data_IF_491710741424
#
_entry.id   IF_491710741424
#
_cell.length_a   1.000
_cell.length_b   1.000
_cell.length_c   1.000
_cell.angle_alpha   90.00
_cell.angle_beta   90.00
_cell.angle_gamma   90.00
#
_symmetry.space_group_name_H-M   'P 1'
#
loop_
_entity.id
_entity.type
_entity.pdbx_description
1 polymer ?
#
# COMPACT_ATOMS: atom_id res chain seq x y z
N UNK A 1 -17.79 -20.16 -32.03
CA UNK A 1 -16.69 -19.53 -31.28
C UNK A 1 -16.98 -19.01 -30.13
N UNK A 2 -16.25 -19.80 -28.84
CA UNK A 2 -16.83 -19.73 -27.71
C UNK A 2 -15.72 -18.57 -27.49
N UNK A 3 -15.55 -16.61 -27.29
CA UNK A 3 -14.58 -16.26 -26.64
C UNK A 3 -14.29 -17.32 -25.18
N UNK A 4 -12.85 -17.44 -24.65
CA UNK A 4 -12.96 -17.63 -23.04
C UNK A 4 -13.28 -16.58 -22.40
N UNK A 5 -14.83 -16.75 -21.48
CA UNK A 5 -14.71 -15.59 -20.32
C UNK A 5 -13.35 -14.84 -19.81
N UNK A 6 -13.73 -13.51 -19.93
CA UNK A 6 -12.96 -12.26 -19.73
C UNK A 6 -12.02 -13.07 -18.34
N UNK A 7 -13.10 -13.70 -17.46
CA UNK A 7 -13.09 -14.40 -15.95
C UNK A 7 -11.35 -15.20 -16.06
N UNK A 8 -11.94 -16.66 -17.22
CA UNK A 8 -11.19 -17.68 -17.45
C UNK A 8 -9.60 -16.89 -18.16
N UNK A 9 -9.84 -15.50 -18.94
CA UNK A 9 -8.38 -14.78 -18.62
C UNK A 9 -7.62 -14.28 -18.22
N UNK A 10 -8.30 -13.74 -17.02
CA UNK A 10 -7.69 -13.09 -15.92
C UNK A 10 -7.59 -13.89 -14.29
N UNK A 11 -7.60 -14.80 -14.47
CA UNK A 11 -7.50 -16.07 -13.56
C UNK A 11 -6.08 -16.41 -13.53
N UNK A 12 -5.31 -16.53 -14.38
CA UNK A 12 -3.65 -16.93 -14.05
C UNK A 12 -3.03 -16.02 -13.53
N UNK A 13 -3.30 -14.47 -13.36
CA UNK A 13 -2.83 -13.09 -12.98
C UNK A 13 -3.76 -12.53 -11.76
N UNK A 14 -4.90 -13.14 -11.84
CA UNK A 14 -5.38 -11.84 -10.31
C UNK A 14 -6.46 -13.57 -9.91
N UNK A 15 -6.43 -12.69 -8.48
CA UNK A 15 -7.02 -14.05 -7.23
C UNK A 15 -8.49 -12.90 -7.47
N UNK A 16 -9.40 -13.55 -8.54
CA UNK A 16 -11.08 -12.62 -9.20
C UNK A 16 -11.66 -12.82 -7.59
N UNK A 17 -12.07 -13.51 -7.07
CA UNK A 17 -12.55 -14.06 -6.00
C UNK A 17 -12.36 -12.85 -4.86
N UNK A 18 -11.18 -12.70 -4.38
CA UNK A 18 -10.14 -12.06 -3.22
C UNK A 18 -10.63 -10.54 -3.66
N UNK A 19 -10.15 -10.42 -5.14
CA UNK A 19 -9.97 -8.94 -5.87
C UNK A 19 -11.74 -8.23 -5.73
N UNK A 20 -12.73 -9.17 -5.86
CA UNK A 20 -14.16 -8.93 -5.97
C UNK A 20 -14.65 -8.84 -4.59
N UNK A 21 -14.16 -9.66 -3.10
CA UNK A 21 -14.96 -9.13 -1.98
C UNK A 21 -14.31 -8.05 -1.63
N UNK A 22 -12.69 -7.75 -2.27
CA UNK A 22 -11.31 -6.49 -1.34
C UNK A 22 -12.36 -5.86 -1.73
N UNK A 23 -12.93 -5.72 -3.26
CA UNK A 23 -13.53 -3.81 -4.06
C UNK A 23 -14.47 -3.73 -3.33
N UNK A 24 -15.66 -4.60 -2.63
CA UNK A 24 -16.48 -3.92 -1.66
C UNK A 24 -16.40 -3.68 -0.41
N UNK A 25 -15.24 -4.32 0.01
CA UNK A 25 -14.70 -3.87 1.31
C UNK A 25 -14.05 -2.64 0.89
N UNK A 26 -13.53 -2.16 0.11
CA UNK A 26 -12.91 -0.81 0.13
C UNK A 26 -14.03 0.17 0.16
N UNK A 27 -14.98 -0.38 -0.35
CA UNK A 27 -16.36 0.67 -1.13
C UNK A 27 -16.90 0.94 0.28
N UNK A 28 -17.12 0.02 0.77
CA UNK A 28 -17.59 0.37 2.33
C UNK A 28 -16.75 0.97 3.31
N UNK A 29 -15.50 0.35 3.23
CA UNK A 29 -14.35 1.31 3.71
C UNK A 29 -14.14 3.04 3.37
N UNK A 30 -14.23 3.05 2.73
CA UNK A 30 -13.94 4.69 1.54
C UNK A 30 -16.06 5.17 2.10
N UNK A 31 -16.91 4.53 2.36
CA UNK A 31 -17.94 5.06 3.08
C UNK A 31 -18.01 5.39 4.25
N UNK A 32 -17.16 4.37 4.83
CA UNK A 32 -17.28 4.61 6.02
C UNK A 32 -16.23 5.39 6.60
N UNK A 33 -15.24 5.96 5.60
CA UNK A 33 -13.72 6.85 6.32
C UNK A 33 -14.64 8.31 6.18
N UNK A 34 -15.66 8.32 5.20
CA UNK A 34 -16.26 9.67 4.64
C UNK A 34 -17.30 9.97 5.56
N UNK A 35 -18.26 9.10 5.85
CA UNK A 35 -19.22 9.70 6.70
C UNK A 35 -19.49 9.17 8.20
N UNK A 36 -18.65 8.56 8.80
CA UNK A 36 -18.68 7.99 10.16
C UNK A 36 -17.40 6.71 10.46
N UNK A 37 -16.46 7.88 10.49
CA UNK A 37 -14.74 7.34 11.15
C UNK A 37 -14.43 6.56 12.04
N UNK A 38 -15.98 7.01 12.76
CA UNK A 38 -15.49 6.07 14.34
C UNK A 38 -16.33 4.34 14.16
N UNK A 39 -16.94 4.40 13.42
CA UNK A 39 -17.21 2.87 12.46
C UNK A 39 -15.93 2.48 12.15
N UNK A 40 -15.59 2.56 10.98
CA UNK A 40 -14.30 2.75 10.59
C UNK A 40 -13.38 2.04 11.87
N UNK A 41 -13.62 2.90 12.73
CA UNK A 41 -12.09 2.42 13.54
C UNK A 41 -12.62 1.24 14.33
N UNK A 42 -13.66 1.18 15.01
CA UNK A 42 -14.35 0.37 15.54
C UNK A 42 -14.10 -1.20 14.94
N UNK A 43 -14.51 -0.87 13.44
CA UNK A 43 -14.28 -2.36 12.57
C UNK A 43 -12.59 -2.56 12.45
N UNK A 44 -11.83 -1.84 12.20
CA UNK A 44 -10.88 -1.97 12.03
C UNK A 44 -9.98 -2.75 13.64
N UNK A 45 -10.46 -2.11 14.98
CA UNK A 45 -9.92 -2.84 16.08
C UNK A 45 -10.49 -4.08 16.13
N UNK A 46 -11.77 -4.80 15.78
CA UNK A 46 -12.40 -5.60 15.55
C UNK A 46 -11.70 -6.31 14.97
N UNK A 47 -11.47 -6.08 13.52
CA UNK A 47 -10.49 -6.81 12.67
C UNK A 47 -9.38 -7.16 13.42
N UNK A 48 -8.40 -6.26 13.86
CA UNK A 48 -7.33 -6.42 14.94
C UNK A 48 -7.22 -7.62 15.90
N UNK A 49 -8.76 -7.95 16.50
CA UNK A 49 -8.50 -8.74 17.62
C UNK A 49 -9.05 -9.73 17.13
N UNK A 50 -9.65 -10.15 15.92
CA UNK A 50 -10.34 -11.13 15.29
C UNK A 50 -9.01 -11.88 14.72
N UNK A 51 -8.09 -11.26 13.77
CA UNK A 51 -6.85 -11.60 13.06
C UNK A 51 -5.80 -12.39 14.89
N UNK A 52 -5.99 -11.08 15.58
CA UNK A 52 -4.80 -11.73 16.79
C UNK A 52 -5.09 -12.69 17.86
N UNK A 53 -6.64 -13.13 17.94
CA UNK A 53 -6.87 -14.60 18.13
C UNK A 53 -6.62 -15.73 17.44
N UNK A 54 -7.33 -15.47 16.15
CA UNK A 54 -7.82 -17.02 15.11
C UNK A 54 -6.66 -17.04 14.70
N UNK A 55 -6.06 -16.14 14.03
CA UNK A 55 -4.79 -16.51 13.12
C UNK A 55 -3.65 -17.01 13.52
N UNK A 56 -3.47 -18.44 13.38
CA UNK A 56 -2.45 -19.82 13.80
C UNK A 56 -1.68 -19.80 12.49
N UNK A 57 -1.94 -19.23 11.55
CA UNK A 57 -1.09 -19.75 10.29
C UNK A 57 -0.01 -18.47 9.83
N UNK A 58 -0.15 -16.95 9.97
CA UNK A 58 1.07 -16.34 9.77
C UNK A 58 2.05 -16.10 10.47
N UNK A 59 3.09 -16.06 9.94
CA UNK A 59 4.50 -16.00 10.49
C UNK A 59 4.58 -14.67 11.23
N UNK A 60 5.43 -15.02 12.34
CA UNK A 60 5.84 -14.18 12.81
C UNK A 60 5.58 -12.51 12.68
N UNK A 61 6.85 -12.54 10.69
CA UNK A 61 6.95 -11.33 10.34
C UNK A 61 5.57 -10.86 9.40
N UNK A 62 4.67 -11.45 9.45
CA UNK A 62 3.60 -11.52 8.29
C UNK A 62 2.41 -11.09 9.88
N UNK A 63 2.33 -11.06 11.09
CA UNK A 63 1.80 -10.86 11.74
C UNK A 63 1.95 -9.28 12.70
N UNK A 64 3.23 -9.11 12.74
CA UNK A 64 3.91 -7.86 13.17
C UNK A 64 3.19 -6.91 11.92
N UNK A 65 3.54 -7.35 10.76
CA UNK A 65 3.22 -6.72 9.45
C UNK A 65 1.20 -6.20 9.65
N UNK A 66 1.08 -6.83 10.36
CA UNK A 66 -0.76 -6.63 10.18
C UNK A 66 -0.77 -6.13 11.21
N UNK A 67 -0.06 -6.36 12.40
CA UNK A 67 -0.06 -4.91 13.42
C UNK A 67 -0.09 -3.66 13.24
N UNK A 68 1.79 -3.81 12.35
CA UNK A 68 1.58 -2.51 12.30
C UNK A 68 1.00 -1.67 11.40
N UNK A 69 -0.01 -2.26 9.97
CA UNK A 69 -0.61 -1.65 9.13
C UNK A 69 -1.86 -1.38 9.32
N UNK A 70 -2.45 -2.46 10.35
CA UNK A 70 -3.75 -2.35 10.72
C UNK A 70 -4.12 -1.42 11.98
N UNK A 71 -4.26 -1.93 13.22
CA UNK A 71 -4.15 -0.97 13.95
C UNK A 71 -3.44 -0.15 14.48
N UNK A 72 -1.84 -0.36 14.33
CA UNK A 72 -1.02 0.92 14.33
C UNK A 72 -1.10 1.69 13.71
N UNK A 73 -1.28 1.52 12.01
CA UNK A 73 -1.13 2.05 10.81
C UNK A 73 -2.21 3.04 11.21
N UNK A 74 -3.93 2.21 10.18
CA UNK A 74 -4.83 2.49 10.15
C UNK A 74 -5.98 2.93 11.53
N UNK A 75 -5.96 2.24 12.33
CA UNK A 75 -6.36 2.53 13.72
C UNK A 75 -5.78 3.75 14.38
N UNK A 76 -4.66 4.08 14.26
CA UNK A 76 -4.18 5.36 14.75
C UNK A 76 -4.48 6.58 14.08
N UNK A 77 -4.45 6.68 12.98
CA UNK A 77 -5.02 7.53 11.95
C UNK A 77 -6.47 7.98 11.99
N UNK A 78 -7.27 6.58 11.90
CA UNK A 78 -8.58 7.16 12.39
C UNK A 78 -9.22 7.58 13.88
N UNK A 79 -8.27 6.93 14.59
CA UNK A 79 -8.16 7.49 16.32
C UNK A 79 -7.84 8.88 16.26
N UNK A 80 -6.75 9.97 15.13
CA UNK A 80 -6.35 10.91 15.78
C UNK A 80 -7.76 11.78 14.92
N UNK A 81 -8.57 11.50 13.68
CA UNK A 81 -9.30 11.95 12.82
C UNK A 81 -10.41 12.03 13.85
N UNK A 82 -11.20 10.85 14.67
CA UNK A 82 -12.26 11.08 15.19
C UNK A 82 -12.12 11.41 16.94
N UNK A 83 -10.97 11.63 17.41
CA UNK A 83 -10.10 12.65 18.41
C UNK A 83 -10.97 13.97 18.19
N UNK A 84 -10.79 14.47 19.45
CA UNK A 84 -11.48 15.89 20.04
C UNK A 84 -10.56 17.09 19.16
N UNK A 85 -10.93 18.29 19.29
CA UNK A 85 -9.89 19.14 18.61
C UNK A 85 -9.12 19.80 19.88
N UNK A 86 -9.44 19.40 21.03
CA UNK A 86 -7.91 19.80 21.79
C UNK A 86 -7.10 18.31 22.36
N UNK A 87 -7.48 17.43 22.03
CA UNK A 87 -6.69 16.34 21.94
C UNK A 87 -5.62 16.39 20.58
N UNK A 88 -6.52 16.65 19.17
CA UNK A 88 -5.63 17.01 17.85
C UNK A 88 -4.51 18.49 17.75
N UNK A 89 -5.00 19.16 18.31
CA UNK A 89 -4.62 20.60 19.04
C UNK A 89 -2.71 20.29 19.86
N UNK A 90 -3.41 19.51 20.97
CA UNK A 90 -2.23 19.10 21.85
C UNK A 90 -1.16 17.59 21.34
N UNK A 91 -1.56 16.97 20.63
CA UNK A 91 -1.06 15.60 20.04
C UNK A 91 -0.61 15.47 18.54
N UNK A 92 -0.89 16.93 17.95
CA UNK A 92 -0.77 17.14 16.39
C UNK A 92 1.11 16.69 16.13
N UNK A 93 1.41 17.23 16.98
CA UNK A 93 3.35 17.65 16.87
C UNK A 93 4.15 16.10 17.13
N UNK A 94 3.64 15.13 17.74
CA UNK A 94 3.66 14.14 17.88
C UNK A 94 3.55 12.57 17.35
N UNK A 95 2.07 13.14 16.81
CA UNK A 95 1.62 12.48 15.50
C UNK A 95 2.26 12.60 14.28
N UNK A 96 2.50 14.17 14.05
CA UNK A 96 3.11 14.14 12.52
C UNK A 96 4.35 13.56 12.79
N UNK A 97 5.42 13.54 13.99
CA UNK A 97 6.47 12.28 13.92
C UNK A 97 5.91 10.84 13.59
N UNK A 98 5.17 10.66 14.33
CA UNK A 98 4.61 9.10 14.50
C UNK A 98 4.64 8.47 13.11
N UNK A 99 4.00 9.76 12.44
CA UNK A 99 3.55 9.30 10.54
C UNK A 99 5.02 8.97 9.84
N UNK A 100 5.55 10.22 10.24
CA UNK A 100 6.62 10.09 9.50
C UNK A 100 7.43 9.21 9.45
N UNK A 101 7.48 8.77 10.60
CA UNK A 101 8.35 7.08 10.98
C UNK A 101 7.69 6.39 10.15
N UNK A 102 6.45 6.17 10.70
CA UNK A 102 5.42 4.74 9.67
C UNK A 102 5.62 5.09 8.24
N UNK A 103 5.53 6.46 7.81
CA UNK A 103 5.54 6.35 6.15
C UNK A 103 7.51 5.98 5.53
N UNK A 104 7.95 6.66 6.09
CA UNK A 104 9.35 7.02 5.33
C UNK A 104 10.05 5.53 5.85
N UNK A 105 9.57 4.97 7.37
CA UNK A 105 9.93 3.34 7.32
C UNK A 105 9.68 2.31 6.78
N UNK A 106 8.13 2.36 6.50
CA UNK A 106 7.39 1.85 5.62
C UNK A 106 8.09 1.88 4.11
N UNK A 107 8.00 2.92 3.03
CA UNK A 107 9.38 2.63 2.30
C UNK A 107 10.13 2.11 2.27
N UNK A 108 11.32 2.30 3.20
CA UNK A 108 12.97 1.92 3.60
C UNK A 108 12.72 0.57 3.50
N UNK A 109 11.99 0.26 4.17
CA UNK A 109 11.99 -1.12 4.89
C UNK A 109 11.32 -2.07 3.24
N UNK A 110 10.69 -1.50 2.41
CA UNK A 110 11.22 -2.36 1.21
C UNK A 110 12.47 -2.69 0.49
N UNK A 111 13.16 -1.99 0.72
CA UNK A 111 14.71 -2.83 -0.14
C UNK A 111 15.10 -3.74 0.81
N UNK A 112 14.93 -3.67 2.27
CA UNK A 112 14.88 -5.37 2.69
C UNK A 112 14.13 -6.30 2.04
N UNK A 113 13.18 -5.99 1.19
CA UNK A 113 12.71 -7.03 0.34
C UNK A 113 13.42 -8.04 -0.21
N UNK A 114 13.39 -9.55 -0.19
CA UNK A 114 14.12 -10.53 -1.14
C UNK A 114 14.17 -10.52 -2.59
N UNK A 115 15.41 -10.05 -2.80
CA UNK A 115 15.72 -10.58 -4.62
C UNK A 115 14.87 -11.39 -5.43
N UNK A 116 14.83 -12.39 -4.34
CA UNK A 116 14.64 -14.09 -5.62
C UNK A 116 16.04 -14.12 -6.71
N UNK A 117 16.62 -14.22 -5.99
CA UNK A 117 17.75 -13.76 -7.40
C UNK A 117 17.41 -13.82 -8.70
N UNK A 118 16.36 -12.63 -8.97
CA UNK A 118 16.11 -12.01 -10.08
C UNK A 118 16.79 -10.81 -10.26
N UNK A 119 17.18 -10.33 -11.66
CA UNK A 119 17.46 -8.99 -11.85
C UNK A 119 16.68 -8.20 -11.52
N UNK A 120 15.34 -8.39 -11.91
CA UNK A 120 14.48 -7.42 -11.78
C UNK A 120 14.22 -6.61 -9.88
N UNK A 121 14.53 -8.09 -8.91
CA UNK A 121 15.03 -7.79 -7.56
C UNK A 121 15.70 -7.02 -7.05
N UNK A 122 16.86 -7.06 -7.48
CA UNK A 122 17.77 -5.78 -7.72
C UNK A 122 18.00 -4.53 -8.04
N UNK A 123 17.13 -4.56 -9.30
CA UNK A 123 16.81 -3.22 -9.93
C UNK A 123 15.80 -2.61 -8.93
N UNK A 124 14.61 -3.37 -8.65
CA UNK A 124 13.47 -2.93 -7.48
C UNK A 124 14.36 -2.06 -6.13
N UNK A 125 15.45 -2.67 -5.66
CA UNK A 125 16.44 -2.20 -4.17
C UNK A 125 16.95 -1.02 -4.66
N UNK A 126 17.34 -0.97 -6.02
CA UNK A 126 18.23 0.33 -6.50
C UNK A 126 17.04 1.75 -6.94
N UNK A 127 15.82 0.90 -7.41
CA UNK A 127 14.35 2.16 -7.57
C UNK A 127 13.98 2.57 -6.21
N UNK A 128 13.79 1.47 -5.30
CA UNK A 128 13.29 1.82 -3.81
C UNK A 128 14.43 2.93 -3.35
N UNK A 129 15.56 2.56 -3.47
CA UNK A 129 16.48 3.64 -2.32
C UNK A 129 16.78 5.00 -3.02
N UNK A 130 16.59 4.91 -4.77
CA UNK A 130 16.18 6.39 -5.05
C UNK A 130 14.89 7.10 -4.53
N UNK A 131 13.97 6.40 -4.78
CA UNK A 131 12.28 6.63 -4.38
C UNK A 131 12.37 7.17 -3.06
N UNK A 132 13.09 6.63 -1.90
CA UNK A 132 13.20 6.89 -0.66
C UNK A 132 14.26 8.01 -0.11
N UNK A 133 15.09 8.72 -1.26
CA UNK A 133 15.80 9.89 -1.13
C UNK A 133 15.07 10.72 -1.62
N UNK A 134 14.48 10.31 -2.43
CA UNK A 134 13.22 11.35 -3.41
C UNK A 134 12.30 11.86 -2.11
N UNK A 135 11.43 10.72 -1.55
CA UNK A 135 10.76 11.32 -0.39
C UNK A 135 11.27 11.90 0.86
N UNK A 136 12.22 11.76 1.32
CA UNK A 136 12.89 11.80 2.70
C UNK A 136 13.15 13.88 1.94
N UNK A 137 13.24 13.89 1.01
CA UNK A 137 14.22 15.58 0.73
C UNK A 137 12.72 16.00 0.49
N UNK A 138 11.53 15.15 -0.33
CA UNK A 138 10.23 16.15 -0.55
C UNK A 138 10.04 16.34 1.58
N UNK A 139 9.82 15.53 2.05
CA UNK A 139 9.50 15.90 3.75
C UNK A 139 10.43 17.14 4.29
N UNK A 140 11.87 16.73 4.06
CA UNK A 140 12.67 17.64 4.51
C UNK A 140 12.49 19.37 4.43
N UNK A 141 11.65 19.58 2.50
CA UNK A 141 11.39 20.66 1.91
C UNK A 141 10.34 21.34 2.61
N UNK A 142 9.50 20.64 3.31
CA UNK A 142 8.21 20.94 3.94
C UNK A 142 8.88 21.04 5.49
N UNK A 143 9.88 20.81 5.94
CA UNK A 143 10.74 20.74 7.64
C UNK A 143 9.81 19.94 8.55
N UNK A 144 9.61 18.58 7.29
CA UNK A 144 9.04 17.21 7.92
C UNK A 144 7.18 17.71 8.75
N UNK A 145 6.72 18.79 7.89
CA UNK A 145 5.04 19.31 8.57
C UNK A 145 4.25 18.64 7.38
N UNK A 146 4.32 16.77 6.92
CA UNK A 146 4.00 16.65 6.14
C UNK A 146 2.32 16.36 6.26
N UNK A 147 1.63 16.79 7.72
CA UNK A 147 0.29 15.94 7.84
C UNK A 147 -0.36 18.05 7.64
N UNK A 148 -1.31 17.49 7.01
CA UNK A 148 -2.57 18.90 6.92
C UNK A 148 -3.74 18.34 7.50
N UNK A 149 -4.79 18.47 8.48
CA UNK A 149 -6.08 17.97 8.68
C UNK A 149 -6.81 18.83 7.93
N UNK A 150 -7.75 18.36 7.15
CA UNK A 150 -9.10 19.23 6.23
C UNK A 150 -10.15 18.54 6.64
N UNK A 151 -10.66 19.04 7.00
CA UNK A 151 -12.42 18.22 7.51
C UNK A 151 -12.27 16.96 7.71
N UNK A 152 -11.58 16.69 9.09
CA UNK A 152 -11.45 15.13 9.74
C UNK A 152 -11.12 14.16 8.59
N UNK A 153 -10.19 14.48 7.12
CA UNK A 153 -9.22 13.56 6.69
C UNK A 153 -7.61 14.00 6.90
N UNK A 154 -6.84 13.04 7.02
CA UNK A 154 -5.74 12.95 7.23
C UNK A 154 -4.91 13.39 5.57
N UNK A 155 -4.32 14.33 5.76
CA UNK A 155 -3.55 14.45 4.48
C UNK A 155 -2.34 14.38 4.83
N UNK A 156 -1.32 13.83 3.44
CA UNK A 156 0.33 13.64 3.38
C UNK A 156 0.42 14.36 2.60
N UNK A 157 1.27 15.86 2.81
CA UNK A 157 1.48 16.70 1.51
C UNK A 157 2.85 16.51 1.09
N UNK A 158 3.74 15.93 1.58
CA UNK A 158 4.95 15.38 0.91
C UNK A 158 4.78 14.88 -0.26
N UNK A 159 4.27 14.04 -0.32
CA UNK A 159 4.23 13.32 -2.06
C UNK A 159 3.88 14.31 -3.14
N UNK A 160 5.00 14.62 -3.99
CA UNK A 160 4.26 15.02 -5.36
C UNK A 160 3.51 13.75 -6.24
N UNK A 161 2.66 14.30 -7.26
CA UNK A 161 2.15 13.28 -8.00
C UNK A 161 2.94 12.43 -8.87
N UNK A 162 4.08 13.20 -9.13
CA UNK A 162 5.19 12.36 -9.81
C UNK A 162 5.92 10.98 -9.02
N UNK A 163 5.97 11.53 -7.72
CA UNK A 163 6.79 10.68 -7.23
C UNK A 163 5.39 9.84 -6.62
N UNK A 164 4.25 10.01 -6.54
CA UNK A 164 3.16 8.82 -6.15
C UNK A 164 3.46 7.90 -7.79
N UNK A 165 2.91 8.28 -8.50
CA UNK A 165 3.16 7.15 -10.00
C UNK A 165 4.72 6.70 -10.08
N UNK A 166 5.62 7.44 -9.99
CA UNK A 166 6.85 6.14 -10.18
C UNK A 166 6.89 5.57 -8.75
N UNK A 167 6.25 5.72 -7.44
CA UNK A 167 6.40 4.82 -6.38
C UNK A 167 4.82 3.94 -6.74
N UNK A 168 4.25 4.23 -7.63
CA UNK A 168 2.87 2.99 -7.84
C UNK A 168 3.45 1.72 -9.46
N UNK A 169 4.31 2.73 -9.87
CA UNK A 169 4.83 1.87 -10.90
C UNK A 169 5.77 0.79 -10.26
N UNK A 170 7.01 1.14 -9.44
CA UNK A 170 7.88 0.59 -8.59
C UNK A 170 7.39 -0.64 -7.65
N UNK A 171 5.87 -0.35 -6.90
CA UNK A 171 5.32 -1.13 -6.04
C UNK A 171 4.62 -2.30 -7.23
N UNK A 172 3.96 -1.73 -8.25
CA UNK A 172 3.56 -2.85 -9.16
C UNK A 172 4.73 -3.85 -9.34
N UNK A 173 5.83 -3.58 -9.99
CA UNK A 173 6.88 -4.69 -10.45
C UNK A 173 7.27 -5.41 -9.17
N UNK A 174 7.65 -4.42 -8.18
CA UNK A 174 8.28 -5.25 -6.76
C UNK A 174 6.94 -6.39 -6.11
N UNK A 175 5.51 -6.22 -5.87
CA UNK A 175 4.74 -7.35 -6.02
C UNK A 175 4.59 -8.27 -7.01
N UNK A 176 5.33 -8.49 -8.07
CA UNK A 176 5.68 -9.60 -9.38
C UNK A 176 6.86 -10.48 -8.70
N UNK A 177 7.58 -9.86 -7.30
CA UNK A 177 8.85 -10.64 -6.89
C UNK A 177 8.15 -12.11 -6.40
N UNK A 178 9.34 -13.25 -6.17
CA UNK A 178 9.07 -14.34 -6.07
C UNK A 178 8.46 -14.60 -4.52
N UNK A 179 8.98 -13.64 -3.64
CA UNK A 179 8.44 -13.44 -2.31
C UNK A 179 7.34 -13.05 -1.77
N UNK A 180 6.71 -13.07 -3.13
CA UNK A 180 5.62 -12.51 -2.98
C UNK A 180 4.47 -14.03 -2.75
N UNK A 181 4.55 -14.84 -3.80
CA UNK A 181 3.96 -15.75 -3.94
C UNK A 181 3.78 -16.19 -5.27
N UNK A 182 2.36 -16.46 -5.46
CA UNK A 182 1.99 -15.90 -6.84
C UNK A 182 1.85 -14.24 -7.01
N UNK A 183 1.52 -13.81 -6.45
CA UNK A 183 1.30 -12.01 -6.09
C UNK A 183 -0.30 -11.63 -6.63
N UNK A 184 -1.26 -13.06 -6.72
CA UNK A 184 -2.54 -12.33 -7.23
C UNK A 184 -3.16 -11.80 -6.80
N UNK A 185 -3.07 -11.92 -5.45
CA UNK A 185 -4.00 -11.49 -4.44
C UNK A 185 -3.37 -9.45 -4.34
N UNK A 186 -2.39 -9.42 -4.90
CA UNK A 186 -1.23 -7.84 -4.75
C UNK A 186 -1.40 -7.27 -6.20
N UNK A 187 -1.59 -7.99 -7.29
CA UNK A 187 -1.34 -7.00 -8.15
C UNK A 187 -2.51 -6.43 -8.65
N UNK A 188 -3.37 -6.02 -8.00
CA UNK A 188 -4.57 -4.67 -7.97
C UNK A 188 -4.28 -3.58 -6.94
N UNK A 189 -3.59 -4.13 -6.27
CA UNK A 189 -3.27 -3.17 -4.99
C UNK A 189 -2.86 -1.46 -5.69
N UNK A 190 -1.98 -1.29 -6.48
CA UNK A 190 -1.82 0.38 -6.68
C UNK A 190 -3.17 1.24 -7.46
N UNK A 191 -3.78 0.21 -8.15
CA UNK A 191 -5.26 0.53 -8.79
C UNK A 191 -6.50 0.83 -7.63
N UNK A 192 -6.15 -0.09 -6.68
CA UNK A 192 -6.82 0.35 -5.80
C UNK A 192 -6.62 1.77 -4.78
N UNK A 193 -5.46 1.83 -3.89
CA UNK A 193 -4.81 3.18 -4.10
C UNK A 193 -4.83 4.20 -4.65
N UNK A 194 -4.80 4.47 -5.99
CA UNK A 194 -4.95 5.37 -7.04
C UNK A 194 -6.50 5.72 -6.98
N UNK A 195 -6.94 4.78 -7.29
CA UNK A 195 -8.67 4.44 -7.72
C UNK A 195 -9.18 5.91 -5.92
N UNK A 196 -8.85 5.04 -4.91
CA UNK A 196 -9.15 5.18 -4.02
C UNK A 196 -8.48 6.80 -3.19
N UNK A 197 -7.72 7.18 -4.32
CA UNK A 197 -7.01 9.00 -4.19
C UNK A 197 -7.99 9.66 -4.57
N UNK A 198 -8.37 9.24 -6.20
CA UNK A 198 -8.97 9.91 -7.17
C UNK A 198 -10.38 10.11 -6.26
N UNK A 199 -11.14 8.91 -5.97
CA UNK A 199 -12.40 9.08 -5.61
C UNK A 199 -12.32 10.08 -4.06
N UNK A 200 -11.03 10.09 -3.21
CA UNK A 200 -11.37 10.26 -2.04
C UNK A 200 -10.89 12.17 -2.25
N UNK A 201 -9.93 12.72 -3.62
CA UNK A 201 -9.77 14.15 -4.20
C UNK A 201 -10.96 14.80 -4.55
N UNK A 202 -12.29 13.90 -5.18
CA UNK A 202 -13.29 13.91 -5.62
C UNK A 202 -14.27 14.70 -5.00
N UNK A 203 -14.26 13.80 -3.87
CA UNK A 203 -15.12 14.08 -2.65
C UNK A 203 -15.01 14.87 -1.67
N UNK A 204 -13.65 15.53 -1.53
CA UNK A 204 -13.13 16.46 -0.64
C UNK A 204 -12.78 18.21 -1.30
N UNK A 205 -12.60 17.84 -2.54
CA UNK A 205 -12.13 18.93 -3.55
C UNK A 205 -10.68 19.43 -3.16
N UNK A 206 -10.14 18.24 -2.27
CA UNK A 206 -8.49 18.49 -2.06
C UNK A 206 -7.81 18.14 -3.84
N UNK A 207 -6.88 18.69 -4.04
CA UNK A 207 -5.51 18.29 -4.76
C UNK A 207 -5.40 16.38 -4.48
N UNK A 208 -5.25 15.78 -5.90
CA UNK A 208 -4.87 14.04 -5.83
C UNK A 208 -3.86 13.85 -5.03
N UNK A 209 -3.29 14.34 -5.07
CA UNK A 209 -1.82 14.03 -4.42
C UNK A 209 -1.52 13.94 -2.50
N UNK A 210 -2.74 14.99 -2.25
CA UNK A 210 -2.67 14.71 -0.99
C UNK A 210 -3.64 13.91 -0.48
N UNK A 211 -4.38 13.12 -0.74
CA UNK A 211 -5.72 11.68 -0.77
C UNK A 211 -4.70 10.61 -0.32
N UNK A 212 -3.50 10.58 -1.27
CA UNK A 212 -2.95 9.33 -1.87
C UNK A 212 -2.62 8.23 -0.45
N UNK A 213 -1.92 9.14 0.52
CA UNK A 213 -1.72 8.63 1.95
C UNK A 213 -2.71 8.30 2.91
N UNK A 214 -3.84 8.67 2.72
CA UNK A 214 -5.16 8.13 3.44
C UNK A 214 -5.48 6.99 2.62
N UNK A 215 -5.59 7.14 1.28
CA UNK A 215 -5.58 6.34 0.21
C UNK A 215 -5.15 4.62 0.63
N UNK A 216 -3.71 5.04 0.67
CA UNK A 216 -2.62 3.87 0.22
C UNK A 216 -2.76 2.83 1.69
N UNK A 217 -3.19 3.98 3.18
CA UNK A 217 -3.47 3.73 4.64
C UNK A 217 -4.35 2.87 4.46
N UNK A 218 -5.19 3.03 4.05
CA UNK A 218 -6.43 2.25 3.74
C UNK A 218 -6.69 1.38 2.22
N UNK A 219 -5.81 1.51 1.57
CA UNK A 219 -5.61 -0.17 0.48
C UNK A 219 -4.60 -1.22 1.41
N UNK A 220 -3.32 -0.56 1.62
CA UNK A 220 -2.67 -1.93 2.22
C UNK A 220 -2.90 -2.41 3.53
N UNK A 221 -3.58 -1.70 4.77
CA UNK A 221 -4.26 -2.67 5.48
C UNK A 221 -5.47 -3.32 5.42
N UNK A 222 -6.41 -3.14 4.53
CA UNK A 222 -7.22 -3.60 3.69
C UNK A 222 -7.09 -4.69 3.06
N UNK A 223 -6.29 -5.03 2.19
CA UNK A 223 -5.58 -5.95 1.61
C UNK A 223 -5.21 -7.33 2.71
N UNK A 224 -4.26 -6.81 3.46
CA UNK A 224 -3.48 -7.61 4.91
C UNK A 224 -4.72 -8.18 5.70
N UNK A 225 -5.50 -7.16 5.95
CA UNK A 225 -6.67 -7.91 6.98
C UNK A 225 -7.70 -8.99 6.33
N UNK A 226 -7.75 -8.42 4.81
CA UNK A 226 -8.68 -9.56 4.04
C UNK A 226 -7.89 -10.98 3.66
N UNK A 227 -6.78 -10.63 3.26
CA UNK A 227 -5.45 -12.04 3.15
C UNK A 227 -5.28 -12.61 4.37
N UNK A 228 -5.35 -12.00 5.61
CA UNK A 228 -5.52 -13.51 6.75
C UNK A 228 -6.68 -13.62 7.71
N UNK A 229 -7.80 -12.44 6.84
CA UNK A 229 -9.15 -13.43 7.37
C UNK A 229 -9.30 -14.17 6.97
N UNK A 230 -9.59 -13.88 5.47
CA UNK A 230 -9.76 -15.22 4.18
C UNK A 230 -9.13 -16.49 4.99
N UNK A 231 -7.55 -16.69 4.84
CA UNK A 231 -6.70 -17.72 5.04
C UNK A 231 -7.85 -18.63 6.27
N UNK A 232 -7.26 -17.39 7.59
CA UNK A 232 -7.92 -18.26 8.91
C UNK A 232 -9.49 -18.90 9.30
N UNK A 233 -10.27 -18.32 8.04
CA UNK A 233 -11.52 -18.65 8.03
C UNK A 233 -12.21 -19.69 6.35
N UNK A 234 -10.62 -19.93 6.11
CA UNK A 234 -10.55 -20.42 4.36
C UNK A 234 -11.78 -20.29 3.60
N UNK A 235 -12.12 -18.80 3.65
CA UNK A 235 -13.14 -18.37 2.97
C UNK A 235 -13.04 -17.89 1.74
N UNK A 236 -11.76 -17.78 0.62
CA UNK A 236 -11.41 -18.31 -0.49
C UNK A 236 -10.48 -19.11 -1.00
N UNK A 237 -10.53 -19.93 -1.54
CA UNK A 237 -9.55 -20.98 -1.72
C UNK A 237 -7.86 -20.12 -1.69
N UNK A 238 -7.13 -20.99 -0.86
CA UNK A 238 -6.04 -20.85 -0.77
C UNK A 238 -4.87 -20.76 -2.43
N UNK A 239 -3.96 -19.06 -2.28
CA UNK A 239 -3.33 -18.99 -3.62
C UNK A 239 -2.28 -20.55 -2.94
N UNK A 240 -2.06 -21.30 -4.57
CA UNK A 240 -1.47 -22.42 -4.47
C UNK A 240 -0.55 -22.39 -3.27
N UNK A 241 0.01 -23.69 -2.65
CA UNK A 241 0.57 -24.01 -2.04
C UNK A 241 2.10 -23.80 -3.00
N UNK A 242 3.19 -23.80 -2.24
CA UNK A 242 4.36 -24.25 -2.29
C UNK A 242 4.84 -25.48 -3.21
N UNK A 243 4.52 -25.86 -4.52
CA UNK A 243 4.46 -27.69 -4.94
C UNK A 243 3.81 -27.25 -6.78
N UNK A 244 2.83 -26.19 -6.59
CA UNK A 244 2.43 -25.95 -7.94
C UNK A 244 3.19 -24.63 -9.03
N UNK A 245 4.16 -25.57 -9.72
CA UNK A 245 4.71 -24.35 -10.61
C UNK A 245 4.06 -23.18 -11.17
N UNK A 246 4.20 -22.75 -10.79
CA UNK A 246 2.68 -21.96 -12.11
C UNK A 246 3.37 -22.27 -13.06
N UNK A 247 2.67 -22.65 -14.35
CA UNK A 247 3.05 -22.41 -15.51
C UNK A 247 3.23 -21.26 -16.11
N UNK A 248 3.44 -20.03 -15.27
CA UNK A 248 3.32 -18.44 -15.97
C UNK A 248 4.52 -18.32 -14.99
N UNK A 249 5.49 -18.54 -13.94
CA UNK A 249 6.96 -17.55 -13.74
C UNK A 249 6.95 -16.57 -14.64
N UNK A 250 7.10 -14.92 -14.44
CA UNK A 250 8.11 -14.16 -15.01
C UNK A 250 8.92 -14.75 -15.83
N UNK A 251 8.88 -14.72 -17.37
CA UNK A 251 10.17 -15.58 -18.49
C UNK A 251 12.05 -14.69 -18.17
N UNK A 252 12.69 -14.88 -17.97
CA UNK A 252 13.83 -14.54 -18.53
C UNK A 252 13.85 -12.76 -18.94
N UNK A 253 12.83 -12.83 -20.32
CA UNK A 253 12.87 -11.86 -20.88
C UNK A 253 12.01 -11.07 -20.16
N UNK A 254 10.92 -11.20 -19.72
CA UNK A 254 10.23 -10.30 -18.55
C UNK A 254 10.67 -10.28 -17.36
N UNK A 255 11.86 -10.74 -16.49
CA UNK A 255 12.80 -10.32 -15.81
C UNK A 255 13.24 -9.18 -15.96
N UNK A 256 14.23 -9.25 -17.35
CA UNK A 256 14.92 -8.14 -17.96
C UNK A 256 14.13 -7.05 -18.40
N UNK A 257 13.06 -7.02 -18.93
CA UNK A 257 11.85 -5.85 -19.26
C UNK A 257 11.53 -5.17 -17.92
N UNK A 258 11.01 -5.90 -17.26
CA UNK A 258 10.41 -5.06 -15.53
C UNK A 258 12.29 -4.61 -14.85
N UNK A 259 13.02 -5.50 -15.07
CA UNK A 259 14.31 -4.75 -14.28
C UNK A 259 14.82 -3.47 -15.12
N UNK A 260 14.78 -3.21 -16.47
CA UNK A 260 14.88 -2.31 -16.96
C UNK A 260 13.60 -0.74 -17.13
N UNK A 261 12.50 -1.21 -16.65
CA UNK A 261 11.77 -0.21 -16.54
C UNK A 261 11.93 0.23 -14.28
N UNK A 262 12.31 -0.70 -13.89
CA UNK A 262 12.53 -0.49 -12.37
C UNK A 262 13.94 1.05 -12.52
N UNK A 263 15.25 0.63 -13.37
CA UNK A 263 15.99 1.30 -13.78
C UNK A 263 15.79 2.65 -13.76
N UNK A 264 14.63 2.53 -14.77
CA UNK A 264 13.95 3.95 -15.67
C UNK A 264 13.37 4.87 -14.78
N UNK A 265 12.71 3.69 -13.63
CA UNK A 265 12.26 5.02 -12.39
C UNK A 265 13.26 5.48 -11.30
N UNK A 266 14.39 4.53 -11.37
CA UNK A 266 15.00 4.80 -10.26
C UNK A 266 15.95 6.39 -11.33
N UNK A 267 16.51 6.14 -12.38
CA UNK A 267 17.47 7.20 -13.02
C UNK A 267 16.24 8.45 -12.85
N UNK A 268 14.76 8.49 -13.17
CA UNK A 268 13.62 9.45 -12.86
C UNK A 268 13.77 9.82 -11.24
N UNK A 269 13.65 8.78 -10.82
CA UNK A 269 13.69 8.93 -9.13
C UNK A 269 14.94 9.95 -9.00
N UNK A 270 16.39 9.83 -9.19
CA UNK A 270 17.54 10.50 -9.11
C UNK A 270 17.59 11.61 -9.76
N UNK A 271 17.44 12.28 -11.02
CA UNK A 271 17.14 12.79 -11.43
C UNK A 271 16.13 14.23 -10.63
N UNK A 272 14.89 13.58 -10.60
CA UNK A 272 14.24 14.99 -9.21
C UNK A 272 14.63 14.91 -8.12
N UNK A 273 15.53 13.85 -7.53
CA UNK A 273 16.64 14.35 -6.15
C UNK A 273 17.41 15.60 -6.91
N UNK A 274 18.28 15.50 -7.66
CA UNK A 274 18.88 16.16 -7.98
C UNK A 274 18.44 17.97 -8.37
N UNK A 275 17.46 17.52 -9.11
CA UNK A 275 17.22 18.47 -8.95
C UNK A 275 15.94 19.42 -7.36
N UNK A 276 16.13 19.08 -6.58
CA UNK A 276 15.44 19.34 -5.17
C UNK A 276 16.44 19.66 -4.72
N UNK A 277 18.19 19.01 -4.81
CA UNK A 277 18.69 19.17 -4.15
C UNK A 277 19.56 21.34 -4.12
N UNK A 278 19.50 21.20 -6.07
CA UNK A 278 19.91 22.79 -6.84
C UNK A 278 19.04 23.90 -6.31
N UNK A 279 18.03 24.08 -6.08
CA UNK A 279 16.89 24.56 -5.27
C UNK A 279 16.41 24.34 -3.81
#
# INVERSE_FOLDING_TARGET
MVFPSVYAALEPYLDVPFNASLSAILLLTYRSLVSKPALLLTIVLVASAVITIFDRTSTKGEMIKTMAELPLGLGSVLLFIVASRPVKARWLHAFTIYVNFAVYGNIVMMVATPSGDTFRGLCCKVACLALSAWIIIQGYRVQWKTILLHDNLFVFTAASKSWIFAHALYRFILLTLPCFGSGRRHRLLEIYSLGLTYLLSRTTSLSFEYCFGMADTVVAPAVTAWSSISKTFDLIPRDGGKGQLPMGGITATGDLYLGVVSLTVAAYACMKVISLIKY
#
